data_IF_220610354875
#
_entry.id   IF_220610354875
#
_cell.length_a   1.000
_cell.length_b   1.000
_cell.length_c   1.000
_cell.angle_alpha   90.00
_cell.angle_beta   90.00
_cell.angle_gamma   90.00
#
_symmetry.space_group_name_H-M   'P 1'
#
loop_
_entity.id
_entity.type
_entity.pdbx_description
1 polymer ?
#
# COMPACT_ATOMS: atom_id res chain seq x y z
N UNK A 1 11.57 16.30 -11.81
CA UNK A 1 10.37 15.64 -12.60
C UNK A 1 9.22 15.60 -11.82
N UNK A 2 8.07 15.85 -12.93
CA UNK A 2 6.82 15.15 -12.59
C UNK A 2 6.42 14.27 -13.45
N UNK A 3 6.13 13.48 -12.32
CA UNK A 3 5.61 11.69 -12.66
C UNK A 3 4.46 12.00 -13.12
N UNK A 4 2.93 12.36 -12.43
CA UNK A 4 2.19 12.50 -12.91
C UNK A 4 1.37 13.58 -13.45
N UNK A 5 -0.04 13.76 -14.36
CA UNK A 5 -0.05 14.83 -14.93
C UNK A 5 -1.77 14.81 -14.65
N UNK A 6 -2.51 15.41 -14.51
CA UNK A 6 -3.98 15.97 -14.24
C UNK A 6 -4.36 14.82 -15.41
N UNK A 7 -4.23 14.13 -16.57
CA UNK A 7 -4.68 13.68 -17.41
C UNK A 7 -4.89 12.03 -16.84
N UNK A 8 -3.87 11.88 -16.08
CA UNK A 8 -3.93 10.57 -15.34
C UNK A 8 -5.55 10.30 -14.37
N UNK A 9 -5.75 11.26 -13.61
CA UNK A 9 -6.99 11.70 -13.12
C UNK A 9 -8.25 11.85 -13.90
N UNK A 10 -8.08 12.50 -14.93
CA UNK A 10 -9.62 12.08 -15.90
C UNK A 10 -9.69 11.39 -16.95
N UNK A 11 -8.69 10.57 -16.83
CA UNK A 11 -8.48 9.13 -17.70
C UNK A 11 -9.48 8.60 -16.45
N UNK A 12 -9.16 8.32 -15.58
CA UNK A 12 -9.49 7.59 -14.27
C UNK A 12 -11.41 7.80 -13.71
N UNK A 13 -11.48 9.07 -13.87
CA UNK A 13 -12.87 9.55 -13.76
C UNK A 13 -13.66 9.42 -14.75
N UNK A 14 -13.08 9.26 -16.07
CA UNK A 14 -13.72 8.85 -16.96
C UNK A 14 -14.28 7.47 -17.34
N UNK A 15 -13.25 6.79 -16.81
CA UNK A 15 -13.06 4.84 -16.66
C UNK A 15 -14.18 4.91 -15.88
N UNK A 16 -14.37 5.63 -14.71
CA UNK A 16 -15.56 5.83 -13.55
C UNK A 16 -16.94 5.52 -14.28
N UNK A 17 -16.80 6.51 -15.10
CA UNK A 17 -18.63 6.98 -15.76
C UNK A 17 -18.54 5.77 -16.57
N UNK A 18 -17.72 4.96 -17.20
CA UNK A 18 -17.68 4.42 -18.69
C UNK A 18 -17.03 2.89 -18.51
N UNK A 19 -17.46 2.43 -17.54
CA UNK A 19 -16.22 1.23 -17.01
C UNK A 19 -17.14 -0.07 -17.76
N UNK A 20 -16.48 -0.14 -19.04
CA UNK A 20 -17.27 -1.06 -20.15
C UNK A 20 -16.02 -1.53 -20.68
N UNK A 21 -15.82 -3.11 -20.90
CA UNK A 21 -14.74 -3.30 -22.17
C UNK A 21 -14.75 -2.60 -23.28
N UNK A 22 -15.37 -2.24 -23.81
CA UNK A 22 -15.98 -1.53 -25.05
C UNK A 22 -15.15 0.10 -25.27
N UNK A 23 -15.39 0.58 -23.98
CA UNK A 23 -14.69 1.55 -23.48
C UNK A 23 -13.26 1.69 -23.54
N UNK A 24 -12.91 0.83 -22.39
CA UNK A 24 -11.66 1.24 -22.00
C UNK A 24 -11.19 0.08 -23.21
N UNK A 25 -10.74 -0.55 -24.43
CA UNK A 25 -10.40 -1.12 -25.83
C UNK A 25 -10.44 0.76 -26.29
N UNK A 26 -11.23 1.15 -26.91
CA UNK A 26 -11.05 2.12 -27.35
C UNK A 26 -10.30 3.46 -26.71
N UNK A 27 -10.09 3.46 -25.33
CA UNK A 27 -8.90 4.26 -24.59
C UNK A 27 -7.81 3.77 -24.41
N UNK A 28 -7.35 2.42 -24.93
CA UNK A 28 -6.33 1.71 -23.74
C UNK A 28 -4.80 2.19 -24.39
N UNK A 29 -4.68 3.40 -25.81
CA UNK A 29 -3.80 4.04 -25.77
C UNK A 29 -3.47 5.01 -24.87
N UNK A 30 -4.80 5.75 -24.22
CA UNK A 30 -4.76 6.73 -23.69
C UNK A 30 -4.57 6.38 -22.31
N UNK A 31 -4.67 4.99 -21.48
CA UNK A 31 -4.45 4.37 -20.27
C UNK A 31 -3.00 3.60 -20.31
N UNK A 32 -2.63 4.05 -21.48
CA UNK A 32 -0.79 3.46 -21.17
C UNK A 32 -0.29 5.04 -21.36
N UNK A 33 -0.28 5.97 -21.93
CA UNK A 33 0.48 6.91 -22.26
C UNK A 33 0.01 7.42 -20.51
N UNK A 34 -0.96 8.13 -20.72
CA UNK A 34 -1.13 8.98 -19.16
C UNK A 34 -1.39 7.96 -17.62
N UNK A 35 -1.55 7.12 -17.69
CA UNK A 35 -1.51 6.02 -16.64
C UNK A 35 -0.47 5.10 -16.23
N UNK A 36 -0.78 4.17 -16.93
CA UNK A 36 0.42 2.85 -16.92
C UNK A 36 1.88 3.42 -17.15
N UNK A 37 2.12 4.47 -17.97
CA UNK A 37 3.74 4.46 -18.22
C UNK A 37 4.18 5.39 -17.32
N UNK A 38 3.72 6.27 -16.90
CA UNK A 38 4.30 7.41 -15.54
C UNK A 38 3.89 6.88 -14.50
N UNK A 39 3.12 5.22 -13.69
CA UNK A 39 3.33 5.04 -12.68
C UNK A 39 4.75 4.05 -12.51
N UNK A 40 4.88 3.24 -14.28
CA UNK A 40 5.71 2.51 -13.99
C UNK A 40 7.25 3.40 -13.74
N UNK A 41 7.41 4.70 -14.52
CA UNK A 41 8.10 5.37 -14.46
C UNK A 41 8.05 6.07 -12.90
N UNK A 42 7.28 6.27 -12.13
CA UNK A 42 7.41 6.82 -10.68
C UNK A 42 8.24 5.45 -10.06
N UNK A 43 7.71 4.29 -10.38
CA UNK A 43 8.27 2.95 -9.57
C UNK A 43 9.34 2.40 -9.58
N UNK A 44 10.43 3.07 -10.91
CA UNK A 44 11.44 3.01 -11.16
C UNK A 44 12.13 3.58 -10.84
N UNK A 45 11.77 5.13 -10.52
CA UNK A 45 12.25 6.42 -9.95
C UNK A 45 12.48 6.11 -8.56
N UNK A 46 11.83 5.15 -7.97
CA UNK A 46 11.24 4.98 -6.63
C UNK A 46 12.83 3.84 -5.78
N UNK A 47 13.23 3.28 -7.09
CA UNK A 47 13.64 2.05 -6.01
C UNK A 47 15.16 2.48 -6.00
N UNK A 48 16.24 3.28 -6.30
CA UNK A 48 17.12 4.26 -5.39
C UNK A 48 16.88 4.58 -4.68
N UNK A 49 15.63 5.64 -4.00
CA UNK A 49 15.13 5.72 -2.67
C UNK A 49 14.48 4.92 -1.53
N UNK A 50 13.76 3.47 -2.67
CA UNK A 50 13.28 2.67 -1.19
C UNK A 50 14.92 2.01 -0.72
N UNK A 51 15.77 1.53 -1.86
CA UNK A 51 17.11 0.76 -1.79
C UNK A 51 17.68 1.07 -0.38
N UNK A 52 17.51 2.46 -0.52
CA UNK A 52 18.12 3.81 0.78
C UNK A 52 17.37 3.05 2.18
N UNK A 53 16.25 3.13 1.94
CA UNK A 53 15.30 2.50 3.53
C UNK A 53 15.17 1.43 3.70
N UNK A 54 15.59 0.16 3.02
CA UNK A 54 15.49 -0.97 2.91
C UNK A 54 16.34 -1.87 1.61
N UNK A 55 17.56 -2.06 1.67
CA UNK A 55 17.93 -3.45 0.56
C UNK A 55 17.12 -4.43 0.05
N UNK A 56 15.72 -4.91 1.15
CA UNK A 56 14.98 -5.83 1.09
C UNK A 56 13.84 -5.57 0.39
N UNK A 57 13.32 -4.35 0.18
CA UNK A 57 12.32 -4.30 -0.60
C UNK A 57 12.55 -3.55 -1.97
N UNK A 58 11.76 -4.23 -2.98
CA UNK A 58 11.17 -4.03 -4.28
C UNK A 58 10.42 -3.17 -5.07
N UNK A 59 11.39 -2.20 -6.01
CA UNK A 59 10.16 -1.17 -6.64
C UNK A 59 10.97 -1.94 -8.23
N UNK A 60 9.70 -2.58 -8.63
CA UNK A 60 9.83 -3.28 -9.83
C UNK A 60 9.04 -2.75 -10.84
N UNK A 61 9.26 -2.43 -12.20
CA UNK A 61 8.56 -1.02 -13.04
C UNK A 61 7.82 -2.20 -14.21
N UNK A 62 7.99 -3.16 -13.80
CA UNK A 62 7.43 -4.17 -15.20
C UNK A 62 5.79 -4.11 -14.79
N UNK A 63 4.74 -3.91 -16.12
CA UNK A 63 3.85 -3.76 -16.04
C UNK A 63 2.64 -4.70 -15.43
N UNK A 64 3.09 -6.01 -15.31
CA UNK A 64 2.59 -7.14 -15.15
C UNK A 64 3.71 -8.30 -14.01
N UNK A 65 3.24 -8.19 -12.90
CA UNK A 65 3.81 -8.83 -11.93
C UNK A 65 5.07 -8.32 -11.21
N UNK A 66 4.96 -6.96 -11.57
CA UNK A 66 5.86 -5.83 -10.71
C UNK A 66 5.37 -5.10 -9.57
N UNK A 67 5.43 -4.23 -9.19
CA UNK A 67 5.30 -3.50 -8.15
C UNK A 67 3.63 -2.89 -8.38
N UNK A 68 3.45 -2.58 -10.11
CA UNK A 68 2.49 -2.02 -10.22
C UNK A 68 1.09 -3.28 -10.02
N UNK A 69 -0.36 -2.71 -9.62
CA UNK A 69 -1.43 -3.50 -9.56
C UNK A 69 -1.91 -3.21 -11.13
N UNK A 70 -2.66 -4.37 -11.75
CA UNK A 70 -3.36 -4.63 -12.73
C UNK A 70 -4.56 -3.81 -12.45
N UNK A 71 -4.84 -3.36 -13.16
CA UNK A 71 -6.12 -2.12 -14.00
C UNK A 71 -7.65 -3.18 -13.66
N UNK A 72 -7.19 -4.55 -13.96
CA UNK A 72 -8.23 -5.10 -13.79
C UNK A 72 -9.48 -6.02 -12.33
N UNK A 73 -10.58 -5.78 -12.46
CA UNK A 73 -11.26 -6.10 -11.53
C UNK A 73 -11.41 -7.96 -11.32
N UNK A 74 -11.30 -8.62 -9.74
CA UNK A 74 -11.82 -9.78 -9.77
C UNK A 74 -13.40 -9.55 -9.68
N UNK A 75 -13.91 -9.74 -10.93
CA UNK A 75 -15.47 -10.03 -10.49
C UNK A 75 -16.51 -10.92 -9.72
N UNK A 76 -15.60 -11.98 -9.78
CA UNK A 76 -16.41 -13.19 -9.58
C UNK A 76 -17.54 -13.17 -8.87
N UNK A 77 -17.15 -12.78 -7.88
CA UNK A 77 -18.14 -13.36 -6.32
C UNK A 77 -18.26 -11.14 -6.05
N UNK A 78 -17.86 -10.57 -6.60
CA UNK A 78 -18.26 -9.30 -6.65
C UNK A 78 -20.24 -8.87 -7.07
N UNK A 79 -21.25 -8.05 -6.45
CA UNK A 79 -22.12 -7.44 -7.36
C UNK A 79 -21.83 -6.41 -8.17
N UNK A 80 -21.20 -5.44 -8.31
CA UNK A 80 -20.61 -4.74 -9.29
C UNK A 80 -20.08 -6.03 -10.23
N UNK A 81 -20.17 -5.76 -11.13
CA UNK A 81 -19.36 -6.76 -12.41
C UNK A 81 -19.13 -5.64 -13.28
N UNK A 82 -18.75 -4.22 -13.02
CA UNK A 82 -17.52 -3.30 -13.39
C UNK A 82 -16.15 -3.99 -13.99
N UNK A 83 -15.49 -3.77 -14.40
CA UNK A 83 -14.14 -4.79 -15.35
C UNK A 83 -13.37 -4.38 -14.48
N UNK A 84 -13.21 -2.90 -14.35
CA UNK A 84 -11.92 -2.33 -14.48
C UNK A 84 -11.77 -1.48 -12.76
N UNK A 85 -10.74 -1.36 -12.16
CA UNK A 85 -10.36 -0.28 -11.11
C UNK A 85 -10.78 1.13 -11.62
N UNK A 86 -11.45 2.07 -10.38
CA UNK A 86 -11.07 3.31 -10.74
C UNK A 86 -10.05 4.19 -10.16
N UNK A 87 -8.81 3.53 -9.86
CA UNK A 87 -7.60 4.03 -9.38
C UNK A 87 -6.31 3.10 -9.76
N UNK A 88 -5.61 3.45 -9.62
CA UNK A 88 -4.29 2.76 -10.06
C UNK A 88 -3.49 2.90 -8.67
N UNK A 89 -2.67 1.78 -8.58
CA UNK A 89 -1.49 1.60 -7.24
C UNK A 89 -0.30 0.87 -7.42
N UNK A 90 0.88 1.25 -6.59
CA UNK A 90 1.43 0.30 -6.61
C UNK A 90 2.04 -0.01 -5.27
N UNK A 91 2.69 -1.57 -5.01
CA UNK A 91 3.10 -1.75 -3.89
C UNK A 91 4.82 -2.35 -3.54
N UNK A 92 5.11 -1.70 -3.16
CA UNK A 92 6.53 -1.50 -2.66
C UNK A 92 6.47 -3.03 -1.63
N UNK A 93 7.38 -4.16 -1.66
CA UNK A 93 6.88 -5.50 -0.58
C UNK A 93 8.20 -6.03 -0.52
N UNK A 94 8.64 -6.50 0.84
CA UNK A 94 9.33 -7.26 0.79
C UNK A 94 9.62 -7.98 -0.63
N UNK A 95 11.19 -8.55 -0.67
CA UNK A 95 11.68 -9.54 -1.84
C UNK A 95 11.24 -10.81 -1.54
N UNK A 96 11.33 -11.60 -0.26
CA UNK A 96 11.07 -12.58 -0.47
C UNK A 96 9.30 -12.95 0.65
N UNK A 97 8.38 -11.75 0.56
CA UNK A 97 7.49 -11.91 0.51
C UNK A 97 6.74 -12.32 -0.57
N UNK A 98 5.57 -13.38 0.00
CA UNK A 98 5.40 -14.21 -1.17
C UNK A 98 4.02 -13.64 -2.29
N UNK A 99 3.54 -12.68 -1.19
CA UNK A 99 1.62 -12.38 -2.09
C UNK A 99 2.01 -10.71 -1.23
N UNK A 100 0.65 -10.13 -1.58
CA UNK A 100 0.79 -8.68 -1.66
C UNK A 100 0.37 -8.08 0.19
N UNK A 101 0.29 -9.54 0.50
CA UNK A 101 -0.12 -9.25 2.10
C UNK A 101 1.85 -9.55 3.07
N UNK A 102 2.22 -8.86 2.35
CA UNK A 102 3.99 -9.10 2.70
C UNK A 102 3.96 -7.36 4.06
N UNK A 103 4.86 -7.47 4.91
CA UNK A 103 5.06 -6.21 4.87
C UNK A 103 5.81 -5.04 3.64
N UNK A 104 5.51 -3.71 3.74
CA UNK A 104 5.67 -2.92 2.24
C UNK A 104 4.80 -1.80 2.84
N UNK A 105 5.43 -0.84 1.74
CA UNK A 105 4.89 0.83 1.34
C UNK A 105 3.78 0.36 0.24
N UNK A 106 2.69 1.56 0.09
CA UNK A 106 2.08 1.57 -1.27
C UNK A 106 1.65 3.06 -1.18
N UNK A 107 1.20 2.74 -2.55
CA UNK A 107 1.24 4.83 -3.18
C UNK A 107 -0.44 4.32 -3.61
N UNK A 108 -1.58 4.98 -3.40
CA UNK A 108 -2.58 4.84 -4.32
C UNK A 108 -2.76 6.64 -5.10
N UNK A 109 -3.49 6.27 -6.02
CA UNK A 109 -3.77 7.22 -7.09
C UNK A 109 -5.52 6.86 -7.84
N UNK A 110 -6.39 7.86 -6.46
CA UNK A 110 -7.81 8.05 -7.33
C UNK A 110 -8.29 9.23 -7.63
N UNK A 111 -9.11 9.59 -8.51
CA UNK A 111 -9.99 11.02 -8.28
C UNK A 111 -10.18 11.44 -7.00
N UNK A 112 -9.98 12.34 -6.33
CA UNK A 112 -10.52 12.80 -4.99
C UNK A 112 -9.84 12.21 -3.69
N UNK A 113 -8.87 10.57 -4.00
CA UNK A 113 -8.46 10.49 -3.22
C UNK A 113 -7.02 9.51 -3.41
N UNK A 114 -6.15 10.23 -2.81
CA UNK A 114 -4.24 10.09 -2.77
C UNK A 114 -4.19 9.88 -1.56
N UNK A 115 -3.19 8.67 -1.50
CA UNK A 115 -2.64 8.65 -0.13
C UNK A 115 -1.48 7.11 -0.46
N UNK A 116 -0.85 7.30 0.44
CA UNK A 116 0.47 6.91 0.51
C UNK A 116 0.24 6.04 2.29
N UNK A 117 0.44 4.51 1.82
CA UNK A 117 0.13 3.77 2.93
C UNK A 117 1.57 2.67 3.16
N UNK A 118 1.66 2.45 4.69
CA UNK A 118 2.70 1.20 4.90
C UNK A 118 2.30 0.17 6.05
N UNK A 119 2.89 -0.69 5.91
CA UNK A 119 2.56 -1.88 6.70
C UNK A 119 1.92 -3.15 6.29
N UNK A 120 1.33 -3.56 6.98
CA UNK A 120 0.85 -5.36 6.53
C UNK A 120 -0.71 -5.33 6.69
N UNK A 121 -1.23 -5.06 5.37
CA UNK A 121 -2.89 -5.41 5.37
C UNK A 121 -3.58 -7.13 4.88
N UNK A 122 -4.03 -7.06 5.64
CA UNK A 122 -5.44 -8.69 5.37
C UNK A 122 -4.31 -9.61 5.55
N UNK A 123 -3.26 -9.69 6.81
CA UNK A 123 -2.30 -11.11 7.10
C UNK A 123 -3.19 -12.05 7.44
N UNK A 124 -2.33 -13.27 6.63
CA UNK A 124 -3.07 -14.89 7.53
C UNK A 124 -2.68 -14.97 8.42
N UNK A 125 -3.19 -15.94 9.33
CA UNK A 125 -3.76 -16.07 10.52
C UNK A 125 -2.41 -16.40 11.36
N UNK A 126 -1.61 -17.10 10.79
CA UNK A 126 -0.26 -17.25 11.41
C UNK A 126 0.86 -15.91 11.20
N UNK A 127 0.66 -15.13 10.36
CA UNK A 127 1.45 -14.04 10.66
C UNK A 127 0.88 -13.14 11.22
N UNK A 128 -0.50 -13.03 11.17
CA UNK A 128 -1.01 -11.86 12.11
C UNK A 128 -0.85 -12.56 13.65
N UNK A 129 -0.71 -14.02 14.02
CA UNK A 129 -0.29 -14.51 15.41
C UNK A 129 1.20 -13.96 15.74
N UNK A 130 2.24 -14.31 14.71
CA UNK A 130 3.47 -13.74 14.91
C UNK A 130 3.61 -12.64 15.25
N UNK A 131 3.17 -11.63 14.72
CA UNK A 131 3.04 -9.96 15.12
C UNK A 131 2.50 -9.55 16.11
N UNK A 132 1.30 -10.26 17.01
CA UNK A 132 0.58 -10.44 17.90
C UNK A 132 1.62 -10.87 19.26
N UNK A 133 2.17 -11.93 19.06
CA UNK A 133 3.73 -12.31 19.86
C UNK A 133 4.67 -11.18 20.38
N UNK A 134 5.13 -10.78 18.61
CA UNK A 134 6.20 -9.68 18.92
C UNK A 134 5.51 -8.41 19.57
N UNK A 135 4.62 -8.02 19.08
CA UNK A 135 3.80 -7.11 19.86
C UNK A 135 3.97 -7.30 21.83
N UNK A 136 3.75 -8.52 21.93
CA UNK A 136 3.48 -8.80 23.17
C UNK A 136 4.88 -9.24 24.14
N UNK A 137 5.90 -9.68 23.29
CA UNK A 137 7.03 -9.71 23.47
C UNK A 137 8.02 -8.31 23.41
N UNK A 138 7.89 -7.77 22.90
CA UNK A 138 8.32 -6.61 22.53
C UNK A 138 7.50 -4.82 23.04
N UNK A 139 6.78 -4.76 24.22
CA UNK A 139 5.73 -3.49 24.12
C UNK A 139 6.45 -2.32 23.96
N UNK A 140 7.71 -2.00 24.92
CA UNK A 140 8.47 -1.06 24.47
C UNK A 140 8.86 -0.13 23.28
N UNK A 141 9.18 -1.68 22.92
CA UNK A 141 9.50 -1.27 20.82
C UNK A 141 8.01 -0.54 20.33
N UNK A 142 7.19 -1.99 20.50
CA UNK A 142 5.71 -1.65 19.86
C UNK A 142 4.95 0.29 19.47
N UNK A 143 5.33 0.42 20.88
CA UNK A 143 4.55 1.66 21.40
C UNK A 143 5.64 3.14 20.61
N UNK A 144 7.12 2.83 20.80
CA UNK A 144 7.84 3.52 19.82
C UNK A 144 7.83 4.18 18.40
N UNK A 145 7.49 2.52 18.19
CA UNK A 145 7.17 2.87 16.28
C UNK A 145 6.10 3.18 15.67
N UNK A 146 4.19 2.87 16.81
CA UNK A 146 3.44 3.26 16.74
C UNK A 146 2.71 4.05 17.06
N UNK A 147 3.16 5.11 18.24
CA UNK A 147 2.82 6.19 19.05
C UNK A 147 1.96 6.99 17.97
N UNK A 148 2.93 7.35 17.44
CA UNK A 148 3.16 8.72 16.04
C UNK A 148 2.47 7.94 14.82
N UNK A 149 1.56 7.35 14.97
CA UNK A 149 0.85 6.78 13.54
C UNK A 149 -0.79 6.29 13.75
N UNK A 150 -1.45 6.89 13.00
CA UNK A 150 -2.52 6.76 12.90
C UNK A 150 -2.57 5.27 12.07
N UNK A 151 -2.51 4.10 12.71
CA UNK A 151 -3.18 3.42 12.62
C UNK A 151 -4.54 2.52 12.19
N UNK A 152 -4.54 2.67 11.16
CA UNK A 152 -5.91 1.91 9.76
C UNK A 152 -6.11 0.94 10.30
N UNK A 153 -7.23 0.15 9.25
CA UNK A 153 -8.12 -1.07 8.78
C UNK A 153 -8.95 -1.75 10.32
N UNK A 154 -8.85 -3.20 9.78
CA UNK A 154 -10.14 -3.97 10.66
C UNK A 154 -9.74 -3.99 12.33
N UNK A 155 -10.37 -4.32 13.18
CA UNK A 155 -10.28 -5.12 14.51
C UNK A 155 -11.38 -6.18 14.59
N UNK A 156 -10.90 -6.78 15.61
CA UNK A 156 -11.89 -7.72 16.53
C UNK A 156 -12.41 -7.09 17.33
N UNK A 157 -13.82 -7.14 17.29
CA UNK A 157 -14.67 -6.98 18.39
C UNK A 157 -14.36 -7.37 20.17
N UNK A 158 -13.34 -8.90 20.18
CA UNK A 158 -12.57 -9.44 21.34
C UNK A 158 -11.32 -9.82 21.10
N UNK A 159 -11.04 -9.53 22.46
CA UNK A 159 -9.33 -9.87 22.41
C UNK A 159 -9.16 -11.44 21.43
N UNK A 160 -8.30 -11.26 21.35
CA UNK A 160 -7.74 -12.69 20.41
C UNK A 160 -7.73 -13.65 21.40
N UNK A 161 -7.77 -15.18 21.44
CA UNK A 161 -7.83 -16.18 22.15
C UNK A 161 -6.22 -16.44 22.84
N UNK A 162 -6.21 -16.35 23.97
CA UNK A 162 -4.87 -16.56 24.83
C UNK A 162 -4.01 -15.76 25.19
N UNK A 163 -4.83 -14.14 24.87
CA UNK A 163 -4.31 -12.66 25.51
C UNK A 163 -5.31 -12.61 26.09
N UNK A 164 -4.80 -12.34 27.23
CA UNK A 164 -5.10 -11.10 29.03
C UNK A 164 -6.14 -10.17 28.21
N UNK A 165 -7.68 -10.25 28.00
CA UNK A 165 -8.52 -8.97 27.83
C UNK A 165 -7.84 -7.45 28.60
N UNK A 166 -7.40 -7.74 29.79
CA UNK A 166 -6.59 -6.80 30.38
C UNK A 166 -4.93 -6.26 29.92
N UNK A 167 -4.72 -6.53 28.75
CA UNK A 167 -3.76 -6.36 28.24
C UNK A 167 -3.76 -4.96 27.99
N UNK A 168 -1.86 -4.17 28.14
CA UNK A 168 -2.35 -2.52 27.85
C UNK A 168 -1.95 -2.53 26.89
N UNK A 169 -2.08 -3.34 25.76
CA UNK A 169 -1.80 -2.85 24.40
C UNK A 169 -2.89 -3.78 23.70
N UNK A 170 -3.81 -4.21 24.25
CA UNK A 170 -5.24 -5.26 24.05
C UNK A 170 -5.95 -4.49 22.50
N UNK A 171 -6.03 -3.14 22.38
CA UNK A 171 -6.80 -2.54 21.17
C UNK A 171 -5.74 -2.65 19.97
N UNK A 172 -4.34 -2.73 20.00
CA UNK A 172 -3.76 -2.81 18.93
C UNK A 172 -3.61 -4.84 18.87
N UNK A 173 -3.92 -5.56 19.64
CA UNK A 173 -3.84 -6.82 19.59
C UNK A 173 -5.15 -7.52 19.10
N UNK A 174 -6.19 -6.88 19.40
CA UNK A 174 -7.27 -6.91 18.53
C UNK A 174 -7.31 -6.64 16.67
N UNK A 175 -6.36 -6.36 16.22
CA UNK A 175 -5.99 -5.52 14.61
C UNK A 175 -6.08 -6.50 13.96
N UNK A 176 -6.84 -6.66 12.64
CA UNK A 176 -6.67 -7.45 11.81
C UNK A 176 -5.38 -6.87 10.77
N UNK A 177 -5.34 -5.52 10.57
CA UNK A 177 -4.21 -4.78 9.75
C UNK A 177 -3.19 -4.21 10.70
N UNK A 178 -1.91 -4.07 9.90
CA UNK A 178 -1.46 -3.33 10.49
C UNK A 178 -0.70 -2.66 9.49
N UNK A 179 -1.58 -1.45 9.53
CA UNK A 179 -1.21 -0.29 8.43
C UNK A 179 -1.58 1.00 8.83
N UNK A 180 -0.71 2.06 7.95
CA UNK A 180 -1.13 3.52 8.76
C UNK A 180 -1.25 3.73 6.92
N UNK A 181 -1.63 5.33 7.26
CA UNK A 181 -2.00 6.07 5.74
C UNK A 181 -1.78 7.63 5.88
N UNK A 182 -1.28 8.01 4.82
CA UNK A 182 -1.06 9.49 4.35
C UNK A 182 -1.47 9.58 3.39
N UNK A 183 -2.63 10.96 3.79
CA UNK A 183 -3.05 11.29 3.02
C UNK A 183 -2.33 12.39 1.92
N UNK A 184 -2.75 12.89 0.47
CA UNK A 184 -1.77 13.70 -0.14
C UNK A 184 -3.25 13.91 -0.95
N UNK A 185 -3.43 15.15 -1.76
CA UNK A 185 -4.08 15.69 -2.43
C UNK A 185 -3.63 15.18 -4.26
N UNK A 186 -4.73 15.31 -5.08
CA UNK A 186 -4.10 14.83 -6.19
C UNK A 186 -3.56 16.22 -6.64
N UNK A 187 -3.94 17.29 -6.97
CA UNK A 187 -2.73 18.52 -6.89
C UNK A 187 -1.57 18.55 -6.65
N UNK A 188 -0.80 18.30 -4.83
CA UNK A 188 0.22 17.45 -4.82
C UNK A 188 1.03 16.70 -5.66
N UNK A 189 -0.24 15.14 -5.77
CA UNK A 189 0.68 14.40 -6.98
C UNK A 189 0.86 14.62 -8.22
N UNK A 190 0.19 15.68 -9.07
CA UNK A 190 0.93 16.03 -9.59
C UNK A 190 2.20 17.30 -9.79
N UNK A 191 2.54 17.54 -8.73
CA UNK A 191 3.70 18.72 -8.75
C UNK A 191 5.06 17.58 -8.75
N UNK A 192 5.85 18.85 -8.89
CA UNK A 192 7.35 18.36 -9.35
C UNK A 192 7.76 18.20 -7.74
N UNK A 193 8.65 17.09 -6.95
CA UNK A 193 8.85 16.67 -5.60
C UNK A 193 7.93 16.26 -4.98
N UNK A 194 6.89 15.30 -5.47
CA UNK A 194 5.73 14.17 -5.19
C UNK A 194 6.63 12.78 -4.89
N UNK A 195 7.49 12.28 -5.63
CA UNK A 195 8.57 11.22 -5.40
C UNK A 195 9.25 11.78 -3.39
N UNK A 196 10.12 12.74 -3.89
CA UNK A 196 10.40 13.33 -2.61
C UNK A 196 9.41 13.08 -1.30
N UNK A 197 8.57 13.36 -1.32
CA UNK A 197 7.28 13.43 -0.48
C UNK A 197 6.77 11.95 -0.06
N UNK A 198 6.75 11.19 -1.17
CA UNK A 198 6.61 10.19 -1.26
C UNK A 198 7.52 9.26 -0.51
N UNK A 199 9.27 9.47 -0.72
CA UNK A 199 10.42 8.72 -0.11
C UNK A 199 10.08 8.84 1.14
N UNK A 200 10.39 10.10 2.01
CA UNK A 200 9.90 11.16 3.31
C UNK A 200 9.16 10.14 3.72
N UNK A 201 7.99 10.40 3.16
CA UNK A 201 6.65 9.44 4.38
C UNK A 201 7.10 7.92 4.37
N UNK A 202 7.68 7.17 3.17
CA UNK A 202 8.18 5.96 3.51
C UNK A 202 9.27 5.75 4.34
N UNK A 203 10.38 6.86 4.46
CA UNK A 203 11.31 6.56 5.41
C UNK A 203 10.72 6.89 7.03
N UNK A 204 9.57 7.69 7.07
CA UNK A 204 9.09 8.18 8.57
C UNK A 204 8.46 6.72 8.76
N UNK A 205 7.56 6.05 7.68
CA UNK A 205 7.20 5.28 8.67
C UNK A 205 7.86 3.67 8.44
N UNK A 206 9.14 3.78 8.10
CA UNK A 206 10.37 2.79 8.11
C UNK A 206 10.28 2.03 9.46
N UNK A 207 10.66 2.60 10.81
CA UNK A 207 11.08 1.72 11.65
C UNK A 207 9.24 0.71 12.20
N UNK A 208 8.30 1.39 11.98
CA UNK A 208 6.90 0.22 12.09
C UNK A 208 6.81 -0.59 11.22
N UNK A 209 7.37 -0.69 9.67
CA UNK A 209 7.67 -1.51 8.77
C UNK A 209 8.73 -2.66 8.77
N UNK A 210 9.73 -2.21 9.65
CA UNK A 210 10.64 -2.91 9.87
C UNK A 210 10.57 -3.76 10.79
N UNK A 211 9.62 -3.51 12.27
CA UNK A 211 8.82 -4.14 12.80
C UNK A 211 7.98 -5.60 12.65
N UNK A 212 7.17 -5.22 11.90
CA UNK A 212 6.45 -5.93 11.08
C UNK A 212 7.26 -6.78 10.22
N UNK A 213 8.19 -6.84 9.78
CA UNK A 213 8.83 -7.56 8.75
C UNK A 213 9.69 -8.06 9.66
N UNK A 214 10.82 -8.10 10.57
CA UNK A 214 11.27 -8.63 11.85
C UNK A 214 10.27 -9.80 12.56
N UNK A 215 8.93 -9.03 13.04
CA UNK A 215 7.63 -10.07 13.65
C UNK A 215 7.27 -11.31 12.23
N UNK A 216 7.61 -11.40 11.26
CA UNK A 216 7.30 -12.24 10.73
C UNK A 216 8.90 -12.84 9.86
N UNK A 217 9.62 -12.85 10.73
CA UNK A 217 11.24 -13.50 10.34
C UNK A 217 11.80 -13.13 8.95
N UNK A 218 11.22 -12.15 8.64
CA UNK A 218 12.10 -11.31 7.55
C UNK A 218 13.22 -10.26 8.16
N UNK A 219 13.97 -9.96 6.89
CA UNK A 219 15.32 -9.35 7.56
C UNK A 219 15.11 -7.61 6.87
N UNK A 220 14.88 -6.78 7.67
CA UNK A 220 14.51 -5.42 6.81
C UNK A 220 15.71 -4.43 6.36
#
# INVERSE_FOLDING_TARGET
MTHFQPALFEFLSELKENNSREWFQANKDRYRSDVQEPLLAFIAAFADPLHAISPNFVADPRPSGGSMFRIYRDVRFARDKSPYKVHVAAQFRHRDGRDVHAPGFYLHLEPGSVFMGAGLWHPAGPTLNAIRSAIVDNPARWREVSEELELGGESLKRGPRGIDPDHPLIDDLKRKDFVCFTNSGQAAACKRGFLDSFTATCRAASPFVRFLTEAVDLEF
#
